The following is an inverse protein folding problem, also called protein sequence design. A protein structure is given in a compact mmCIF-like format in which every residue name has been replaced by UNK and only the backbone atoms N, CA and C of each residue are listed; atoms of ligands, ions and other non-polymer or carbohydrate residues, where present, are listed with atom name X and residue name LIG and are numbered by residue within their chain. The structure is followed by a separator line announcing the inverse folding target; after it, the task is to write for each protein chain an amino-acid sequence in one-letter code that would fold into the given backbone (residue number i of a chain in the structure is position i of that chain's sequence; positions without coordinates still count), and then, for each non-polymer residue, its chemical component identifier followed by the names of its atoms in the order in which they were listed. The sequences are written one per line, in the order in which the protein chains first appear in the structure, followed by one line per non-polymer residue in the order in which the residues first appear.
data_IF_921485525811
#
_entry.id   IF_921485525811
#
_cell.length_a   1.000
_cell.length_b   1.000
_cell.length_c   1.000
_cell.angle_alpha   90.00
_cell.angle_beta   90.00
_cell.angle_gamma   90.00
#
_symmetry.space_group_name_H-M   'P 1'
#
loop_
_entity.id
_entity.type
_entity.pdbx_description
1 polymer ?
#
# COMPACT_ATOMS: atom_id res chain seq x y z
N UNK A 1 -26.05 6.11 -37.27
CA UNK A 1 -24.97 5.30 -37.07
C UNK A 1 -24.54 5.43 -35.44
N UNK A 2 -25.11 5.10 -34.76
CA UNK A 2 -25.08 5.49 -33.14
C UNK A 2 -25.51 4.45 -32.32
N UNK A 3 -24.69 3.17 -32.08
CA UNK A 3 -24.44 2.19 -31.25
C UNK A 3 -23.27 1.25 -31.13
N UNK A 4 -22.40 1.27 -30.93
CA UNK A 4 -20.95 0.47 -30.53
C UNK A 4 -20.37 0.71 -29.34
N UNK A 5 -20.07 2.10 -28.69
CA UNK A 5 -19.38 1.96 -27.78
C UNK A 5 -19.93 2.13 -26.24
N UNK A 6 -20.84 1.62 -25.86
CA UNK A 6 -21.27 1.75 -24.51
C UNK A 6 -21.26 0.04 -23.86
N UNK A 7 -21.29 -0.96 -24.85
CA UNK A 7 -21.11 -2.57 -24.27
C UNK A 7 -19.96 -2.89 -24.24
N UNK A 8 -18.79 -2.54 -23.37
CA UNK A 8 -17.43 -2.64 -23.16
C UNK A 8 -17.25 -2.13 -21.33
N UNK A 9 -18.13 -1.43 -21.18
CA UNK A 9 -18.00 -1.02 -19.06
C UNK A 9 -18.60 -1.48 -18.31
N UNK A 10 -19.32 -2.38 -18.55
CA UNK A 10 -20.56 -3.02 -17.72
C UNK A 10 -20.36 -4.27 -17.21
N UNK A 11 -19.20 -5.28 -18.00
CA UNK A 11 -19.07 -6.86 -17.49
C UNK A 11 -18.21 -6.67 -16.31
N UNK A 12 -17.58 -5.87 -15.23
CA UNK A 12 -16.83 -5.63 -14.61
C UNK A 12 -17.42 -6.04 -12.85
N UNK A 13 -18.64 -6.18 -12.92
CA UNK A 13 -19.11 -7.08 -11.55
C UNK A 13 -20.06 -8.00 -11.52
N UNK A 14 -19.40 -8.95 -10.99
CA UNK A 14 -19.77 -9.71 -10.40
C UNK A 14 -19.37 -11.11 -10.61
N UNK A 15 -17.77 -11.35 -10.49
CA UNK A 15 -17.42 -12.11 -9.80
C UNK A 15 -17.35 -12.26 -8.42
N UNK A 16 -18.41 -12.67 -7.63
CA UNK A 16 -18.33 -12.92 -6.17
C UNK A 16 -17.11 -13.96 -5.92
N UNK A 17 -15.91 -13.20 -5.45
CA UNK A 17 -15.31 -14.00 -5.44
C UNK A 17 -15.19 -13.67 -4.00
N UNK A 18 -15.42 -15.62 -3.39
CA UNK A 18 -15.42 -16.19 -2.36
C UNK A 18 -14.28 -15.47 -1.30
N UNK A 19 -14.43 -14.71 -0.34
CA UNK A 19 -13.30 -14.49 0.30
C UNK A 19 -12.84 -16.08 0.85
N UNK A 20 -12.64 -16.25 0.31
CA UNK A 20 -11.57 -17.36 0.79
C UNK A 20 -10.52 -17.34 1.68
N UNK A 21 -11.10 -17.86 2.82
CA UNK A 21 -9.99 -17.55 4.04
C UNK A 21 -8.15 -18.37 3.37
N UNK A 22 -7.30 -17.85 3.82
CA UNK A 22 -5.99 -18.22 3.47
C UNK A 22 -6.08 -19.54 4.04
N UNK A 23 -5.17 -20.54 3.13
CA UNK A 23 -5.60 -22.06 3.00
C UNK A 23 -4.77 -22.25 4.86
N UNK A 24 -3.48 -21.89 4.19
CA UNK A 24 -2.91 -21.88 6.00
C UNK A 24 -3.69 -21.98 7.33
N UNK A 25 -4.83 -20.64 7.17
CA UNK A 25 -5.44 -20.81 8.83
C UNK A 25 -6.49 -21.67 8.28
N UNK A 26 -6.67 -23.12 7.25
CA UNK A 26 -7.50 -23.50 6.87
C UNK A 26 -6.71 -25.15 7.62
N UNK A 27 -5.41 -25.24 7.81
CA UNK A 27 -4.88 -26.40 8.36
C UNK A 27 -5.24 -27.23 9.74
N UNK A 28 -5.34 -28.10 9.93
CA UNK A 28 -5.41 -28.48 11.46
C UNK A 28 -3.94 -28.56 12.19
N UNK A 29 -2.97 -29.00 11.29
CA UNK A 29 -1.65 -28.54 11.61
C UNK A 29 -1.76 -26.78 12.49
N UNK A 30 -1.73 -26.23 11.84
CA UNK A 30 -1.78 -24.76 12.34
C UNK A 30 -3.13 -24.10 13.25
N UNK A 31 -4.43 -25.37 13.27
CA UNK A 31 -5.07 -24.67 13.76
C UNK A 31 -4.88 -25.56 15.41
N UNK A 32 -4.42 -27.08 15.66
CA UNK A 32 -3.79 -27.25 16.68
C UNK A 32 -3.18 -26.97 17.55
N UNK A 33 -1.67 -26.64 16.77
CA UNK A 33 -0.83 -25.82 17.32
C UNK A 33 -0.99 -24.58 17.91
N UNK A 34 -1.84 -23.72 17.32
CA UNK A 34 -2.83 -21.99 17.94
C UNK A 34 -3.18 -22.55 19.37
N UNK A 35 -4.59 -23.50 19.23
CA UNK A 35 -5.29 -24.11 20.51
C UNK A 35 -4.25 -24.71 21.83
N UNK A 36 -3.25 -25.15 20.81
CA UNK A 36 -2.38 -26.28 22.56
C UNK A 36 -1.36 -24.93 23.04
N UNK A 37 -1.01 -23.41 22.45
CA UNK A 37 -0.35 -22.60 22.75
C UNK A 37 -1.08 -21.64 23.36
N UNK A 38 -2.25 -21.60 22.48
CA UNK A 38 -2.68 -20.54 23.66
C UNK A 38 -3.51 -21.55 25.42
N UNK A 39 -3.67 -22.83 25.39
CA UNK A 39 -4.34 -23.43 26.69
C UNK A 39 -3.15 -23.70 27.50
N UNK A 40 -1.91 -23.58 26.99
CA UNK A 40 -0.59 -23.89 27.74
C UNK A 40 -0.24 -22.40 28.17
N UNK A 41 -0.36 -21.85 27.81
CA UNK A 41 0.51 -20.44 28.21
C UNK A 41 -0.43 -19.21 28.12
N UNK A 42 -1.79 -19.21 27.64
CA UNK A 42 -2.42 -17.93 27.67
C UNK A 42 -3.58 -18.01 28.67
N UNK A 43 -2.89 -18.80 30.11
CA UNK A 43 -3.86 -18.61 31.40
C UNK A 43 -3.48 -17.93 32.58
N UNK A 44 -4.38 -17.47 32.96
CA UNK A 44 -3.97 -16.43 34.47
C UNK A 44 -2.72 -17.03 35.12
N UNK A 45 -3.03 -18.23 34.81
CA UNK A 45 -2.65 -19.20 36.68
C UNK A 45 -1.01 -19.86 35.61
N UNK A 46 -1.02 -20.14 34.47
CA UNK A 46 0.09 -20.77 33.88
C UNK A 46 1.58 -20.20 34.29
N UNK A 47 2.42 -21.48 34.56
CA UNK A 47 3.51 -21.20 35.42
C UNK A 47 4.16 -19.88 34.29
N UNK A 48 4.88 -19.19 34.83
CA UNK A 48 5.44 -18.18 34.31
C UNK A 48 6.27 -18.26 33.25
N UNK A 49 6.81 -19.45 32.91
CA UNK A 49 7.83 -19.49 32.18
C UNK A 49 7.93 -19.91 30.61
N UNK A 50 6.43 -19.79 30.36
CA UNK A 50 6.15 -20.14 28.96
C UNK A 50 4.78 -18.69 28.22
N UNK A 51 5.11 -17.87 27.98
CA UNK A 51 4.14 -16.57 27.59
C UNK A 51 3.28 -15.66 28.74
N UNK A 52 2.57 -16.61 29.90
CA UNK A 52 2.71 -15.11 31.23
C UNK A 52 4.19 -15.16 31.75
N UNK A 53 4.70 -14.63 31.02
CA UNK A 53 6.37 -13.89 31.69
C UNK A 53 6.91 -12.41 31.36
N UNK A 54 5.73 -11.54 30.34
CA UNK A 54 5.89 -10.46 29.81
C UNK A 54 6.80 -10.93 28.68
N UNK A 55 5.97 -10.87 27.34
CA UNK A 55 6.63 -10.65 26.38
C UNK A 55 7.83 -9.61 26.44
N UNK A 56 8.64 -9.69 25.59
CA UNK A 56 9.96 -8.65 25.76
C UNK A 56 9.24 -7.29 25.60
N UNK A 57 9.34 -6.16 26.78
CA UNK A 57 9.16 -4.65 26.00
C UNK A 57 8.33 -4.49 24.91
N UNK A 58 9.58 -4.51 23.66
CA UNK A 58 9.14 -4.12 22.18
C UNK A 58 8.43 -4.90 21.70
N UNK A 59 8.20 -6.17 22.22
CA UNK A 59 6.55 -7.09 21.60
C UNK A 59 5.08 -6.24 22.12
N UNK A 60 5.21 -5.89 23.51
CA UNK A 60 3.93 -5.10 24.52
C UNK A 60 4.00 -3.92 23.90
N UNK A 61 4.98 -2.65 23.48
CA UNK A 61 5.16 -1.60 22.79
C UNK A 61 4.48 -2.21 21.34
N UNK A 62 4.91 -2.75 20.91
CA UNK A 62 4.00 -2.90 19.29
C UNK A 62 2.87 -3.81 19.44
N UNK A 63 1.97 -3.78 20.33
CA UNK A 63 0.78 -3.99 20.65
C UNK A 63 0.50 -5.68 20.19
N UNK A 64 1.58 -6.79 20.60
CA UNK A 64 1.53 -8.15 20.66
C UNK A 64 1.11 -8.93 22.04
N UNK A 65 0.18 -9.61 22.09
CA UNK A 65 -0.32 -10.53 23.42
C UNK A 65 -0.11 -11.70 23.00
N UNK A 66 -0.49 -12.59 24.34
CA UNK A 66 -0.34 -14.14 24.30
C UNK A 66 -0.56 -14.72 22.93
N UNK A 67 -1.81 -14.34 22.55
CA UNK A 67 -2.61 -15.10 21.46
C UNK A 67 -2.05 -14.61 20.29
N UNK A 68 -1.52 -13.36 19.90
CA UNK A 68 -1.02 -13.31 18.75
C UNK A 68 0.69 -13.57 18.42
N UNK A 69 1.16 -13.93 19.94
CA UNK A 69 2.38 -14.73 19.75
C UNK A 69 2.23 -16.04 19.90
N UNK A 70 1.19 -16.45 19.88
CA UNK A 70 0.87 -18.01 19.55
C UNK A 70 0.68 -18.26 18.39
N UNK A 71 0.10 -17.32 17.30
CA UNK A 71 -0.41 -17.25 15.91
C UNK A 71 0.87 -16.89 15.22
N UNK A 72 1.89 -16.24 15.42
CA UNK A 72 3.18 -16.45 15.08
C UNK A 72 4.31 -17.30 14.99
N UNK A 73 4.12 -17.48 15.88
CA UNK A 73 5.13 -19.28 16.41
C UNK A 73 4.46 -19.97 15.86
N UNK A 74 3.40 -20.47 15.70
CA UNK A 74 2.41 -21.34 15.09
C UNK A 74 2.60 -21.61 13.17
N UNK A 75 2.73 -19.82 13.09
CA UNK A 75 2.50 -19.87 11.61
C UNK A 75 4.51 -20.35 11.35
N UNK A 76 5.76 -19.93 12.30
CA UNK A 76 6.79 -20.19 12.10
C UNK A 76 7.00 -21.57 11.75
N UNK A 77 6.42 -22.67 13.10
CA UNK A 77 6.61 -24.20 12.75
C UNK A 77 5.62 -24.92 12.14
N UNK A 78 4.37 -24.27 11.50
CA UNK A 78 4.32 -25.29 10.41
C UNK A 78 4.94 -24.73 9.11
N UNK A 79 4.89 -23.42 8.86
CA UNK A 79 5.86 -23.24 7.77
C UNK A 79 7.50 -23.78 7.52
N UNK A 80 7.87 -23.77 8.28
CA UNK A 80 9.30 -24.69 8.56
C UNK A 80 8.74 -26.63 8.73
N UNK A 81 7.70 -26.90 9.47
CA UNK A 81 7.26 -28.10 9.29
C UNK A 81 7.38 -28.42 7.57
N UNK A 82 6.41 -27.74 7.22
CA UNK A 82 6.04 -28.31 5.73
C UNK A 82 7.29 -28.08 4.75
N UNK A 83 7.90 -27.05 4.83
CA UNK A 83 9.02 -26.79 4.13
C UNK A 83 9.88 -28.16 4.02
N UNK A 84 10.13 -28.61 5.33
CA UNK A 84 11.19 -29.62 5.78
C UNK A 84 10.78 -31.05 5.22
N UNK A 85 9.34 -31.10 5.16
CA UNK A 85 8.78 -32.50 4.47
C UNK A 85 8.23 -32.36 2.60
N UNK A 86 8.90 -30.92 2.29
CA UNK A 86 8.29 -31.32 0.73
C UNK A 86 7.12 -30.44 0.53
N UNK A 87 6.10 -30.37 1.54
CA UNK A 87 5.68 -29.70 1.21
C UNK A 87 5.26 -27.90 0.98
N UNK A 88 4.03 -27.48 -0.18
CA UNK A 88 4.12 -26.20 -0.67
C UNK A 88 4.25 -25.67 0.65
N UNK A 89 4.63 -24.49 0.91
CA UNK A 89 4.28 -23.03 1.91
C UNK A 89 2.97 -22.75 1.77
N UNK A 90 2.14 -22.24 3.00
CA UNK A 90 0.81 -21.60 2.85
C UNK A 90 0.71 -20.24 3.20
N UNK A 91 -0.02 -19.19 3.03
CA UNK A 91 -0.37 -17.91 3.44
C UNK A 91 -1.28 -18.01 4.86
N UNK A 92 -1.10 -17.24 5.94
CA UNK A 92 -1.84 -17.36 6.80
C UNK A 92 -2.17 -16.01 6.70
N UNK A 93 -3.88 -15.81 7.08
CA UNK A 93 -4.26 -14.43 7.33
C UNK A 93 -3.98 -13.49 5.64
N UNK A 94 -3.83 -13.73 5.27
CA UNK A 94 -3.40 -13.69 3.49
C UNK A 94 -1.97 -12.98 3.43
N UNK A 95 -1.40 -13.30 4.43
CA UNK A 95 0.39 -13.16 4.60
C UNK A 95 1.13 -14.42 4.37
N UNK A 96 2.23 -14.39 4.03
CA UNK A 96 3.46 -15.41 4.07
C UNK A 96 3.92 -15.34 5.58
N UNK A 97 4.49 -15.72 6.00
CA UNK A 97 5.21 -16.08 7.52
C UNK A 97 6.58 -15.77 6.82
N UNK A 98 6.85 -14.35 7.99
CA UNK A 98 8.33 -13.37 8.17
C UNK A 98 8.55 -14.00 9.08
N UNK A 99 10.05 -13.45 9.05
CA UNK A 99 10.93 -13.74 10.22
C UNK A 99 10.82 -11.88 10.90
N UNK A 100 10.14 -12.40 11.97
CA UNK A 100 10.42 -10.57 12.79
C UNK A 100 11.91 -10.63 13.54
N UNK A 101 12.47 -9.26 13.08
CA UNK A 101 12.96 -8.56 13.94
C UNK A 101 13.32 -7.25 14.59
N UNK A 102 14.25 -7.64 16.15
CA UNK A 102 13.76 -6.42 16.73
C UNK A 102 11.79 -5.92 17.11
N UNK A 103 11.03 -7.23 16.84
CA UNK A 103 9.76 -6.60 16.88
C UNK A 103 8.75 -6.36 15.32
N UNK A 104 9.89 -5.59 14.34
CA UNK A 104 9.09 -5.69 13.02
C UNK A 104 8.68 -7.02 12.59
N UNK A 105 7.39 -7.33 12.05
CA UNK A 105 6.80 -8.18 11.65
C UNK A 105 7.33 -8.08 10.00
N UNK A 106 7.33 -7.78 9.19
CA UNK A 106 7.87 -7.18 7.87
C UNK A 106 9.37 -6.64 7.94
N UNK A 107 10.38 -6.59 8.38
CA UNK A 107 11.50 -6.22 8.11
C UNK A 107 11.92 -5.26 7.37
N UNK A 108 11.87 -6.13 5.56
CA UNK A 108 12.46 -5.53 4.36
C UNK A 108 11.41 -4.31 4.09
N UNK A 109 10.05 -4.82 4.12
CA UNK A 109 8.91 -3.51 3.58
C UNK A 109 9.22 -2.40 4.62
N UNK A 110 9.60 -2.47 6.09
CA UNK A 110 9.55 -1.43 6.60
C UNK A 110 11.24 -0.74 6.23
N UNK A 111 12.00 -1.28 5.78
CA UNK A 111 13.23 -0.48 5.53
C UNK A 111 12.85 0.65 4.07
N UNK A 112 11.85 -0.48 3.40
CA UNK A 112 11.84 0.10 2.02
C UNK A 112 10.77 1.26 2.48
N UNK A 113 10.25 1.29 2.72
CA UNK A 113 8.92 2.45 3.44
C UNK A 113 9.35 3.55 3.94
N UNK A 114 10.70 3.40 4.61
CA UNK A 114 10.98 4.21 5.40
C UNK A 114 12.20 5.14 3.93
N UNK A 115 12.54 4.32 3.29
CA UNK A 115 13.42 4.89 2.06
C UNK A 115 12.41 5.63 1.26
N UNK A 116 11.46 5.44 1.07
CA UNK A 116 10.72 5.74 0.23
C UNK A 116 10.53 7.31 0.60
N UNK A 117 9.74 7.41 2.13
CA UNK A 117 9.23 8.79 2.79
C UNK A 117 10.81 9.59 2.83
N UNK A 118 11.95 8.68 3.06
CA UNK A 118 12.97 9.98 2.90
C UNK A 118 13.43 10.65 1.55
N UNK A 119 12.81 9.70 0.46
CA UNK A 119 12.97 10.58 -1.08
C UNK A 119 11.51 11.94 -0.96
N UNK A 120 10.36 11.47 -0.28
CA UNK A 120 9.48 12.30 -0.36
C UNK A 120 9.81 13.37 0.63
N UNK A 121 10.96 13.27 1.43
CA UNK A 121 11.43 14.08 2.54
C UNK A 121 12.56 15.18 1.99
N UNK A 122 13.56 14.84 1.15
CA UNK A 122 14.38 15.45 -0.38
C UNK A 122 13.25 16.38 -0.79
N UNK A 123 12.16 15.90 -1.82
CA UNK A 123 10.93 16.56 -2.74
C UNK A 123 10.54 17.39 -2.10
N UNK A 124 10.11 17.41 -0.96
CA UNK A 124 9.80 18.62 0.10
C UNK A 124 10.58 20.09 0.01
N UNK A 125 11.73 19.45 0.27
CA UNK A 125 12.71 20.38 0.92
C UNK A 125 13.79 21.06 -0.40
N UNK A 126 13.64 20.74 -1.52
CA UNK A 126 13.88 20.86 -3.00
C UNK A 126 12.23 21.61 -3.55
N UNK A 127 11.45 21.53 -3.36
CA UNK A 127 10.51 21.66 -4.17
C UNK A 127 10.31 23.62 -3.23
N UNK A 128 10.88 22.98 -1.73
CA UNK A 128 10.67 25.28 -1.09
C UNK A 128 11.77 25.60 -1.55
N UNK A 129 12.93 25.33 -1.59
CA UNK A 129 14.19 26.04 -1.89
C UNK A 129 14.25 26.23 -3.35
N UNK A 130 14.16 25.50 -4.47
CA UNK A 130 14.23 25.49 -5.72
C UNK A 130 13.14 25.89 -6.79
N UNK A 131 12.20 25.76 -6.04
CA UNK A 131 10.44 26.00 -6.97
C UNK A 131 10.52 27.94 -6.23
N UNK A 132 10.03 28.56 -7.49
CA UNK A 132 9.70 30.29 -6.79
C UNK A 132 8.25 30.29 -6.22
N UNK A 133 8.37 31.24 -5.21
CA UNK A 133 7.05 31.46 -4.37
C UNK A 133 5.96 31.64 -4.92
N UNK A 134 6.17 32.05 -6.51
CA UNK A 134 4.78 32.46 -7.13
C UNK A 134 4.56 31.79 -8.24
N UNK A 135 5.03 30.55 -8.38
CA UNK A 135 4.86 29.51 -8.87
C UNK A 135 3.81 28.74 -8.53
N UNK A 136 2.48 28.62 -8.83
CA UNK A 136 0.97 28.62 -8.70
C UNK A 136 1.37 26.57 -8.20
N UNK A 137 1.96 25.90 -9.00
CA UNK A 137 1.89 24.60 -8.56
C UNK A 137 2.97 24.18 -7.86
N UNK A 138 3.52 25.36 -6.88
CA UNK A 138 4.45 24.82 -5.68
C UNK A 138 3.35 24.07 -4.66
N UNK A 139 2.71 24.75 -4.55
CA UNK A 139 1.64 24.58 -3.33
C UNK A 139 1.27 22.94 -3.36
N UNK A 140 0.49 22.63 -4.35
CA UNK A 140 0.46 21.21 -4.81
C UNK A 140 1.32 19.97 -4.86
N UNK A 141 2.39 20.38 -5.24
CA UNK A 141 3.71 20.15 -4.92
C UNK A 141 4.27 19.34 -3.29
N UNK A 142 4.07 20.50 -2.95
CA UNK A 142 4.33 20.56 -1.44
C UNK A 142 3.41 19.59 -0.94
N UNK A 143 2.25 19.70 -1.05
CA UNK A 143 1.21 19.11 -0.59
C UNK A 143 0.95 17.93 -0.98
N UNK A 144 1.60 17.30 -2.34
CA UNK A 144 1.75 15.75 -2.57
C UNK A 144 3.20 14.94 -1.87
N UNK A 145 4.10 16.09 -1.87
CA UNK A 145 5.52 15.41 -0.93
C UNK A 145 4.83 15.35 0.51
N UNK A 146 4.15 16.45 1.14
CA UNK A 146 3.53 15.93 2.50
C UNK A 146 2.76 14.86 2.92
N UNK A 147 1.48 14.73 1.54
CA UNK A 147 1.12 13.59 1.66
C UNK A 147 1.69 11.81 1.25
N UNK A 148 2.70 12.01 0.53
CA UNK A 148 3.57 11.09 0.70
C UNK A 148 4.53 10.70 1.97
N UNK A 149 4.90 11.81 2.55
CA UNK A 149 5.24 11.56 3.76
C UNK A 149 4.35 10.50 4.55
N UNK A 150 3.26 11.25 4.57
CA UNK A 150 1.95 10.33 5.45
C UNK A 150 1.97 9.07 5.30
N UNK A 151 1.87 8.65 3.94
CA UNK A 151 1.84 7.48 3.00
C UNK A 151 3.00 5.97 3.54
N UNK A 152 4.25 7.28 3.57
CA UNK A 152 5.09 6.12 3.74
C UNK A 152 5.52 5.79 5.61
N UNK A 153 4.91 6.39 6.20
CA UNK A 153 4.84 6.36 7.24
C UNK A 153 3.83 5.65 7.80
N UNK A 154 2.62 5.19 7.26
CA UNK A 154 1.64 4.85 7.84
C UNK A 154 2.08 3.00 7.21
N UNK A 155 2.45 3.44 6.13
CA UNK A 155 2.91 1.91 5.43
C UNK A 155 4.11 1.40 6.32
N UNK A 156 5.05 2.41 6.76
CA UNK A 156 6.10 1.61 7.95
C UNK A 156 5.78 1.25 8.98
N UNK A 157 4.60 2.12 9.65
CA UNK A 157 3.78 1.24 11.11
C UNK A 157 2.75 -0.33 10.45
N UNK A 158 2.10 -0.16 9.32
CA UNK A 158 1.50 -1.14 9.10
C UNK A 158 2.14 -2.09 9.22
N UNK A 159 3.94 -2.41 8.31
CA UNK A 159 4.75 -3.25 8.42
C UNK A 159 5.29 -3.46 9.25
N UNK A 160 5.50 -2.54 10.35
CA UNK A 160 5.99 -2.94 11.89
C UNK A 160 4.98 -3.65 12.48
N UNK A 161 3.82 -3.21 12.46
CA UNK A 161 2.94 -4.33 13.24
C UNK A 161 1.82 -4.16 12.34
N UNK A 162 0.79 -5.29 12.28
CA UNK A 162 -0.42 -5.18 11.47
C UNK A 162 -1.24 -5.43 12.27
N UNK A 163 -2.64 -4.48 12.09
CA UNK A 163 -3.63 -4.47 13.09
C UNK A 163 -4.83 -3.92 11.94
N UNK A 164 -5.96 -3.90 12.29
CA UNK A 164 -7.19 -3.13 11.55
C UNK A 164 -7.01 -1.60 11.34
N UNK A 165 -6.21 -1.10 12.62
CA UNK A 165 -6.35 0.26 12.35
C UNK A 165 -4.77 0.71 11.59
N UNK A 166 -3.79 0.18 11.49
CA UNK A 166 -2.43 0.42 10.94
C UNK A 166 -2.84 0.00 9.33
N UNK A 167 -3.60 -1.12 9.19
CA UNK A 167 -3.86 -1.65 7.54
C UNK A 167 -4.38 -0.70 7.01
N UNK A 168 -6.04 0.09 7.92
CA UNK A 168 -6.89 1.43 7.08
C UNK A 168 -5.51 2.75 6.76
N UNK A 169 -4.92 2.99 8.20
CA UNK A 169 -4.17 3.98 7.86
C UNK A 169 -3.35 3.73 6.86
N UNK A 170 -2.85 2.68 6.29
CA UNK A 170 -1.55 2.95 5.25
C UNK A 170 -2.76 2.50 3.79
N UNK A 171 -3.45 1.92 3.73
CA UNK A 171 -4.37 2.37 2.92
C UNK A 171 -5.41 3.48 2.13
N UNK A 172 -5.40 3.62 3.04
CA UNK A 172 -6.39 5.30 3.28
C UNK A 172 -5.01 6.65 2.40
N UNK A 173 -3.87 6.22 3.19
CA UNK A 173 -2.96 6.89 3.22
C UNK A 173 -2.56 7.31 1.96
N UNK A 174 -2.29 5.89 1.00
CA UNK A 174 -1.94 5.57 -0.03
C UNK A 174 -3.45 5.84 -1.14
N UNK A 175 -4.04 5.67 -1.05
CA UNK A 175 -5.05 6.16 -1.61
C UNK A 175 -5.48 7.92 -1.92
N UNK A 176 -5.07 8.79 -0.85
CA UNK A 176 -5.23 9.94 -0.68
C UNK A 176 -4.00 10.20 -1.53
N UNK A 177 -2.70 9.88 -1.21
CA UNK A 177 -1.39 10.35 -2.25
C UNK A 177 -1.98 10.42 -4.01
N UNK A 178 -2.85 8.34 -4.22
CA UNK A 178 -2.66 8.48 -5.59
C UNK A 178 -4.24 9.61 -5.48
N UNK A 179 -4.61 9.91 -5.50
CA UNK A 179 -6.09 10.93 -5.73
C UNK A 179 -5.25 12.39 -5.80
N UNK A 180 -4.77 12.81 -4.66
CA UNK A 180 -4.24 14.29 -4.68
C UNK A 180 -3.23 14.12 -6.27
N UNK A 181 -2.60 13.03 -6.44
CA UNK A 181 -1.82 13.46 -7.92
C UNK A 181 -2.68 13.34 -9.19
N UNK A 182 -4.01 12.48 -9.29
CA UNK A 182 -4.99 12.36 -9.87
C UNK A 182 -5.49 13.64 -9.99
N UNK A 183 -6.08 14.26 -8.80
CA UNK A 183 -6.52 16.06 -8.98
C UNK A 183 -5.84 16.85 -9.71
N UNK A 184 -4.70 17.29 -9.28
CA UNK A 184 -3.81 18.33 -9.95
C UNK A 184 -3.12 18.22 -11.19
N UNK A 185 -2.87 16.67 -11.79
CA UNK A 185 -2.86 16.29 -12.90
C UNK A 185 -3.52 17.01 -14.11
N UNK A 186 -4.70 17.07 -14.00
CA UNK A 186 -5.56 17.71 -14.94
C UNK A 186 -5.41 18.85 -15.30
N UNK A 187 -4.94 19.88 -13.89
CA UNK A 187 -4.67 21.07 -13.83
C UNK A 187 -3.64 21.53 -14.23
N UNK A 188 -2.39 20.61 -14.38
CA UNK A 188 -1.66 20.93 -14.99
C UNK A 188 -1.10 20.54 -16.35
N UNK A 189 -2.12 19.73 -17.16
CA UNK A 189 -1.59 19.26 -18.62
C UNK A 189 -2.46 20.18 -19.12
N UNK A 190 -3.63 20.17 -19.34
CA UNK A 190 -5.07 20.96 -19.73
C UNK A 190 -4.51 22.59 -19.76
N UNK A 191 -3.69 22.98 -18.74
CA UNK A 191 -3.53 24.32 -18.30
C UNK A 191 -4.83 25.00 -18.02
N UNK A 192 -5.29 24.07 -16.85
CA UNK A 192 -6.89 24.72 -16.31
C UNK A 192 -6.96 25.85 -15.56
N UNK A 193 -5.32 26.38 -14.95
CA UNK A 193 -5.21 27.66 -14.52
C UNK A 193 -5.03 29.11 -15.38
N UNK A 194 -4.97 28.79 -16.57
CA UNK A 194 -4.78 30.46 -17.80
C UNK A 194 -6.33 30.53 -18.02
N UNK A 195 -7.85 30.12 -17.82
CA UNK A 195 -9.30 29.72 -17.75
C UNK A 195 -9.46 31.26 -17.04
N UNK A 196 -10.35 31.86 -17.28
CA UNK A 196 -11.02 32.86 -16.68
C UNK A 196 -11.84 32.31 -15.05
N UNK A 197 -12.20 31.05 -15.12
CA UNK A 197 -12.88 30.59 -14.45
C UNK A 197 -12.22 29.42 -13.50
N UNK A 198 -10.98 29.91 -13.41
CA UNK A 198 -10.44 28.75 -13.27
C UNK A 198 -11.12 27.53 -11.92
N UNK A 199 -11.18 29.43 -10.95
CA UNK A 199 -11.42 28.88 -9.43
C UNK A 199 -12.71 27.52 -9.51
N UNK A 200 -13.77 28.26 -9.93
CA UNK A 200 -15.04 27.07 -10.32
C UNK A 200 -14.91 25.97 -10.82
N UNK A 201 -13.79 25.61 -11.74
CA UNK A 201 -13.44 24.09 -12.20
C UNK A 201 -12.81 23.36 -11.05
N UNK A 202 -11.61 24.09 -9.97
CA UNK A 202 -10.98 23.47 -9.46
C UNK A 202 -12.05 23.13 -8.41
N UNK A 203 -12.79 24.21 -7.50
CA UNK A 203 -13.50 23.79 -6.64
C UNK A 203 -14.32 22.73 -7.06
N UNK A 204 -15.31 22.52 -8.21
CA UNK A 204 -15.78 21.60 -8.73
C UNK A 204 -15.58 20.34 -8.53
N UNK A 205 -14.16 20.07 -9.53
CA UNK A 205 -13.32 18.93 -9.40
C UNK A 205 -12.79 18.62 -7.83
N UNK A 206 -12.61 19.28 -7.21
CA UNK A 206 -12.20 18.98 -5.95
C UNK A 206 -13.45 18.27 -5.00
N UNK A 207 -14.27 19.17 -5.13
CA UNK A 207 -15.42 18.43 -4.50
C UNK A 207 -15.92 17.21 -4.95
N UNK A 208 -16.18 16.82 -5.95
CA UNK A 208 -15.93 15.10 -6.78
C UNK A 208 -15.20 14.48 -6.23
N UNK A 209 -13.58 15.11 -6.26
CA UNK A 209 -12.52 13.60 -5.90
C UNK A 209 -12.99 14.04 -3.87
N UNK A 210 -13.19 15.08 -3.22
CA UNK A 210 -13.60 14.71 -1.93
C UNK A 210 -14.99 13.65 -1.87
N UNK A 211 -15.69 13.82 -2.45
CA UNK A 211 -16.64 13.30 -2.31
C UNK A 211 -16.82 11.80 -2.35
N UNK A 212 -16.15 11.10 -3.43
CA UNK A 212 -16.03 9.97 -3.94
C UNK A 212 -14.64 9.65 -2.47
N UNK A 213 -14.04 9.87 -2.03
CA UNK A 213 -12.93 9.19 -1.15
C UNK A 213 -13.56 9.29 -0.10
N UNK A 214 -14.62 10.23 0.55
CA UNK A 214 -14.72 10.10 1.77
C UNK A 214 -15.94 8.93 1.59
N UNK A 215 -16.90 9.19 0.44
CA UNK A 215 -17.43 7.69 -0.05
C UNK A 215 -16.72 5.94 0.15
N UNK A 216 -15.95 6.61 -0.40
CA UNK A 216 -14.68 4.75 -0.66
C UNK A 216 -14.22 5.18 0.81
N UNK A 217 -13.81 5.62 1.76
CA UNK A 217 -12.97 5.52 2.92
C UNK A 217 -13.82 4.95 3.74
N UNK A 218 -15.13 5.77 3.88
CA UNK A 218 -16.57 5.70 4.27
C UNK A 218 -16.88 3.82 4.57
N UNK A 219 -16.96 3.52 3.14
CA UNK A 219 -17.70 2.04 2.70
C UNK A 219 -16.41 1.15 3.61
N UNK A 220 -15.20 1.45 3.22
CA UNK A 220 -14.02 0.30 3.86
C UNK A 220 -13.93 0.18 5.40
N UNK A 221 -13.87 1.50 5.87
CA UNK A 221 -14.10 1.61 7.44
C UNK A 221 -15.74 0.94 7.77
N UNK A 222 -16.69 1.37 7.59
CA UNK A 222 -17.98 1.06 8.24
C UNK A 222 -18.84 -0.09 7.44
N UNK A 223 -18.72 -0.34 6.15
CA UNK A 223 -19.83 -1.76 5.90
C UNK A 223 -18.33 -3.10 5.74
N UNK A 224 -17.63 -3.00 4.76
CA UNK A 224 -16.88 -4.03 4.85
C UNK A 224 -15.59 -3.90 4.31
N UNK A 225 -14.55 -3.99 4.43
CA UNK A 225 -13.15 -3.74 4.46
C UNK A 225 -12.46 -4.96 3.48
N UNK A 226 -12.74 -4.66 1.89
CA UNK A 226 -12.19 -5.78 1.00
C UNK A 226 -10.51 -4.53 0.34
N UNK A 227 -9.58 -5.17 0.60
CA UNK A 227 -8.51 -5.46 -0.14
C UNK A 227 -8.49 -5.48 -1.35
N UNK A 228 -9.07 -6.09 -2.00
CA UNK A 228 -8.94 -6.37 -3.38
C UNK A 228 -9.99 -5.26 -4.25
N UNK A 229 -10.76 -4.72 -3.89
CA UNK A 229 -11.69 -3.60 -3.97
C UNK A 229 -10.60 -2.40 -3.60
N UNK A 230 -10.22 -2.09 -2.68
CA UNK A 230 -9.09 -1.29 -1.99
C UNK A 230 -7.99 -1.05 -3.11
N UNK A 231 -7.27 -1.95 -3.24
CA UNK A 231 -6.35 -2.05 -4.62
C UNK A 231 -6.85 -1.62 -6.39
N UNK A 232 -8.16 -2.33 -6.22
CA UNK A 232 -8.81 -2.09 -7.88
C UNK A 232 -9.04 -0.34 -8.07
N UNK A 233 -9.43 -0.04 -6.52
CA UNK A 233 -9.95 1.37 -6.66
C UNK A 233 -8.74 1.94 -7.35
N UNK A 234 -7.21 1.88 -6.56
CA UNK A 234 -6.30 2.91 -6.50
C UNK A 234 -5.58 2.74 -7.81
N UNK A 235 -5.93 1.45 -8.15
CA UNK A 235 -4.81 1.43 -9.73
C UNK A 235 -6.01 1.50 -10.71
N UNK A 236 -7.29 1.76 -10.42
CA UNK A 236 -8.12 2.66 -11.53
C UNK A 236 -7.63 4.01 -11.34
N UNK A 237 -7.34 4.66 -10.60
CA UNK A 237 -7.56 6.34 -10.37
C UNK A 237 -5.92 6.58 -11.14
N UNK A 238 -5.48 5.66 -10.65
CA UNK A 238 -3.75 5.41 -10.97
C UNK A 238 -3.32 5.09 -12.42
N UNK A 239 -4.31 4.59 -12.68
CA UNK A 239 -4.22 4.22 -14.32
C UNK A 239 -4.83 5.56 -15.39
N UNK A 240 -5.44 6.16 -14.50
CA UNK A 240 -6.14 7.22 -15.58
C UNK A 240 -4.85 8.53 -15.57
N UNK A 241 -3.91 8.87 -14.10
CA UNK A 241 -3.09 9.51 -13.92
C UNK A 241 -2.26 8.96 -14.87
N UNK A 242 -1.59 8.33 -14.98
CA UNK A 242 -0.86 7.63 -15.49
C UNK A 242 -0.96 7.51 -17.19
N UNK A 243 -2.11 7.46 -17.73
CA UNK A 243 -2.82 7.93 -19.44
C UNK A 243 -2.69 9.48 -19.64
N UNK A 244 -2.75 10.41 -18.67
CA UNK A 244 -2.61 11.69 -18.69
C UNK A 244 -1.33 11.99 -18.58
N UNK A 245 -0.48 11.46 -18.34
CA UNK A 245 1.02 11.44 -18.17
C UNK A 245 1.70 10.97 -19.52
N UNK A 246 1.24 9.98 -20.33
CA UNK A 246 1.77 9.55 -21.45
C UNK A 246 1.02 10.34 -22.45
N UNK A 247 0.03 10.83 -22.43
CA UNK A 247 -0.51 12.26 -23.26
C UNK A 247 0.26 13.16 -23.01
N UNK A 248 0.53 13.52 -22.42
CA UNK A 248 1.54 14.64 -21.69
C UNK A 248 3.02 14.71 -22.69
N UNK A 249 3.60 13.55 -22.49
CA UNK A 249 4.74 13.31 -23.24
C UNK A 249 4.68 13.46 -24.61
N UNK A 250 3.72 12.34 -24.83
CA UNK A 250 3.75 12.32 -26.43
C UNK A 250 3.47 13.84 -27.05
N UNK A 251 2.00 14.49 -26.61
CA UNK A 251 2.13 15.44 -26.91
C UNK A 251 3.01 16.88 -26.93
N UNK A 252 4.24 16.42 -26.10
CA UNK A 252 5.11 17.70 -25.98
C UNK A 252 6.39 17.49 -26.48
N UNK A 253 6.43 16.31 -26.59
CA UNK A 253 7.35 15.90 -27.38
C UNK A 253 8.00 16.44 -28.60
N UNK A 254 9.44 16.63 -28.63
CA UNK A 254 10.02 17.28 -29.41
C UNK A 254 10.37 18.77 -29.44
N UNK A 255 8.75 19.44 -28.20
CA UNK A 255 8.47 20.75 -28.36
C UNK A 255 8.94 21.56 -27.06
N UNK A 256 9.58 20.83 -25.70
CA UNK A 256 9.95 20.99 -24.65
C UNK A 256 11.11 19.93 -24.30
N UNK A 257 12.08 20.74 -23.80
CA UNK A 257 13.18 19.69 -22.23
C UNK A 257 12.37 18.86 -21.48
N UNK A 258 12.70 17.50 -21.34
CA UNK A 258 12.13 16.52 -20.41
C UNK A 258 10.77 16.20 -20.67
N UNK A 259 9.92 16.64 -22.00
CA UNK A 259 9.09 16.12 -22.12
C UNK A 259 9.19 14.78 -21.61
N UNK A 260 9.63 13.62 -22.00
CA UNK A 260 9.52 11.96 -22.01
C UNK A 260 9.98 12.08 -20.32
N UNK A 261 10.05 12.79 -19.50
CA UNK A 261 10.57 12.20 -18.27
C UNK A 261 9.21 11.74 -17.53
N UNK A 262 7.92 12.01 -17.72
CA UNK A 262 6.70 11.40 -17.14
C UNK A 262 6.70 10.30 -17.88
N UNK A 263 6.69 10.01 -19.10
CA UNK A 263 6.41 8.40 -19.63
C UNK A 263 7.82 7.66 -18.77
N UNK A 264 8.69 8.29 -18.43
CA UNK A 264 9.75 7.28 -18.08
C UNK A 264 9.52 6.53 -16.78
N UNK A 265 9.26 7.79 -16.15
CA UNK A 265 8.38 7.72 -14.08
C UNK A 265 7.24 6.58 -14.39
N UNK A 266 6.24 6.63 -15.59
CA UNK A 266 5.34 6.06 -15.35
C UNK A 266 5.55 4.16 -15.93
N UNK A 267 6.37 4.46 -16.88
CA UNK A 267 7.02 2.95 -16.81
C UNK A 267 6.99 2.67 -15.94
N UNK A 268 8.53 3.09 -14.94
CA UNK A 268 9.13 2.84 -14.43
C UNK A 268 8.09 2.36 -12.81
N UNK A 269 7.18 3.11 -12.37
CA UNK A 269 6.37 3.03 -11.55
C UNK A 269 5.40 1.64 -12.51
N UNK A 270 5.06 1.47 -13.06
CA UNK A 270 4.16 0.40 -13.98
C UNK A 270 4.78 -0.83 -13.92
N UNK A 271 6.44 -1.16 -14.13
CA UNK A 271 7.22 -2.16 -13.97
C UNK A 271 7.41 -2.49 -12.41
N UNK A 272 7.31 -1.71 -11.52
CA UNK A 272 7.44 -1.76 -10.02
C UNK A 272 5.99 -2.11 -9.52
N UNK A 273 5.17 -2.27 -9.99
CA UNK A 273 3.61 -2.55 -9.78
C UNK A 273 3.67 -3.46 -9.78
N UNK A 274 3.90 -4.23 -11.07
CA UNK A 274 3.94 -5.47 -11.84
C UNK A 274 4.53 -6.59 -10.49
N UNK A 275 5.45 -6.20 -9.54
CA UNK A 275 6.05 -7.22 -8.64
C UNK A 275 4.86 -7.89 -8.15
N UNK A 276 4.07 -6.94 -7.37
CA UNK A 276 3.07 -7.00 -6.72
C UNK A 276 2.03 -8.63 -6.96
N UNK A 277 2.29 -8.97 -8.39
CA UNK A 277 0.99 -9.56 -8.64
C UNK A 277 1.82 -11.22 -8.65
N UNK A 278 3.13 -11.18 -8.61
CA UNK A 278 3.90 -12.26 -8.46
C UNK A 278 3.67 -13.23 -7.19
N UNK A 279 3.10 -12.57 -6.44
CA UNK A 279 2.99 -12.97 -4.77
C UNK A 279 3.20 -14.36 -4.45
N UNK A 280 4.80 -14.53 -3.94
CA UNK A 280 5.43 -15.54 -3.60
C UNK A 280 6.37 -15.52 -1.77
N UNK A 281 6.42 -16.96 -1.54
CA UNK A 281 6.79 -17.11 -0.33
C UNK A 281 8.19 -16.06 -0.29
N UNK A 282 8.43 -15.59 0.97
CA UNK A 282 9.44 -14.58 1.33
C UNK A 282 11.09 -15.15 1.22
N UNK A 283 11.78 -14.76 0.03
CA UNK A 283 13.07 -14.97 0.09
C UNK A 283 13.82 -14.87 1.61
N UNK A 284 14.58 -15.95 2.02
CA UNK A 284 14.80 -15.54 3.35
C UNK A 284 13.99 -15.40 4.32
N UNK A 285 12.92 -15.25 4.32
CA UNK A 285 11.64 -14.69 5.34
C UNK A 285 11.89 -13.18 5.55
N UNK A 286 12.14 -13.06 4.60
CA UNK A 286 12.34 -11.14 4.37
C UNK A 286 11.92 -10.63 3.31
N UNK A 287 12.18 -10.81 2.44
CA UNK A 287 12.02 -10.26 0.71
C UNK A 287 10.92 -10.96 0.36
N UNK A 288 9.38 -10.36 0.16
CA UNK A 288 7.95 -10.96 -0.35
C UNK A 288 8.51 -10.09 -1.99
N UNK A 289 7.41 -10.28 -2.94
CA UNK A 289 6.70 -9.37 -3.56
C UNK A 289 6.41 -7.96 -3.13
N UNK A 290 6.03 -7.57 -2.38
CA UNK A 290 5.38 -6.11 -1.63
C UNK A 290 6.66 -5.33 -1.41
N UNK A 291 7.57 -5.94 -0.82
CA UNK A 291 8.79 -5.19 -0.63
C UNK A 291 10.02 -5.04 -1.58
N UNK A 292 9.82 -5.65 -2.29
CA UNK A 292 10.59 -5.89 -3.57
C UNK A 292 9.93 -4.56 -4.50
N UNK A 293 8.50 -4.28 -4.13
CA UNK A 293 7.60 -3.38 -5.33
C UNK A 293 8.36 -1.59 -4.42
N UNK A 294 8.35 -2.00 -3.11
CA UNK A 294 9.03 -0.86 -2.22
C UNK A 294 10.09 -0.23 -2.89
N UNK A 295 11.28 -1.53 -2.61
CA UNK A 295 12.43 -1.09 -3.12
C UNK A 295 12.61 -0.44 -4.33
N UNK A 296 12.13 -1.03 -5.42
CA UNK A 296 11.69 -0.86 -6.79
C UNK A 296 11.37 0.60 -7.09
N UNK A 297 10.73 1.23 -6.14
CA UNK A 297 10.22 2.64 -5.82
C UNK A 297 11.16 3.32 -5.42
N UNK A 298 11.33 2.88 -4.90
CA UNK A 298 12.68 3.91 -4.54
C UNK A 298 13.92 3.97 -5.23
N UNK A 299 14.25 2.87 -5.71
CA UNK A 299 15.28 3.15 -6.60
C UNK A 299 15.06 4.08 -8.11
N UNK A 300 14.11 3.56 -8.54
CA UNK A 300 13.89 4.85 -9.40
C UNK A 300 13.23 6.31 -9.38
N UNK A 301 13.01 6.81 -7.64
CA UNK A 301 12.51 8.37 -7.41
C UNK A 301 14.10 8.87 -6.51
N UNK A 302 15.35 8.03 -6.57
CA UNK A 302 16.48 8.70 -6.65
C UNK A 302 16.96 8.95 -8.05
N UNK A 303 16.77 8.30 -9.03
CA UNK A 303 17.36 8.97 -10.03
C UNK A 303 17.16 10.19 -10.81
#
# INVERSE_FOLDING_TARGET
MVSSCAFVSLLLVSSIISVSCSRGNQLLEFKNCVASCITLNCRKDAPTQLIHGSLPLILRIGMWNCQSECDYSCQRIVTLYRKKNGLREEQFWGKWYFIRIFGIQEPASVFFSILNGYVHYLGFHWIKLLIPSDYMFKKFYIIYAILGLNAWFWSTVFHMRDFKFTERADYFSAGALTLWSFFFTPIRIFRLDCYRNYNFFIYLWASVCIFFFLAHTMYLSFVEFNYSYNMAANIFIGSFQNILWIYYSLSNYGSRSFALWPLYIVCAITIAMCFEFFDFPPILYLFDAHSLWHMVCFLFLVE
#
